data_IF_077705932169
#
_entry.id   IF_077705932169
#
_cell.length_a   1.000
_cell.length_b   1.000
_cell.length_c   1.000
_cell.angle_alpha   90.00
_cell.angle_beta   90.00
_cell.angle_gamma   90.00
#
_symmetry.space_group_name_H-M   'P 1'
#
loop_
_entity.id
_entity.type
_entity.pdbx_description
1 polymer ?
#
# COMPACT_ATOMS: atom_id res chain seq x y z
N UNK A 1 11.69 -45.70 -43.03
CA UNK A 1 11.13 -43.85 -42.89
C UNK A 1 9.80 -44.13 -42.26
N UNK A 2 8.60 -45.18 -42.84
CA UNK A 2 7.30 -44.62 -42.19
C UNK A 2 7.46 -45.11 -40.61
N UNK A 3 8.02 -46.33 -40.35
CA UNK A 3 8.58 -46.30 -38.67
C UNK A 3 8.86 -45.77 -37.90
N UNK A 4 10.06 -44.80 -38.42
CA UNK A 4 11.00 -44.19 -37.70
C UNK A 4 10.15 -42.76 -37.39
N UNK A 5 9.24 -42.70 -38.72
CA UNK A 5 8.30 -41.17 -38.41
C UNK A 5 6.87 -41.18 -37.52
N UNK A 6 6.36 -42.69 -37.73
CA UNK A 6 5.64 -43.24 -36.44
C UNK A 6 6.25 -42.59 -34.75
N UNK A 7 7.68 -43.17 -34.94
CA UNK A 7 7.94 -43.14 -33.54
C UNK A 7 8.37 -41.78 -33.01
N UNK A 8 9.23 -40.69 -33.98
CA UNK A 8 8.86 -39.32 -33.63
C UNK A 8 7.70 -38.80 -33.01
N UNK A 9 6.48 -39.29 -34.27
CA UNK A 9 4.94 -38.73 -33.84
C UNK A 9 4.68 -38.85 -32.44
N UNK A 10 4.62 -40.23 -32.06
CA UNK A 10 4.02 -40.83 -30.62
C UNK A 10 5.43 -40.40 -29.42
N UNK A 11 6.41 -39.70 -29.54
CA UNK A 11 7.37 -39.02 -28.59
C UNK A 11 7.47 -37.74 -28.84
N UNK A 12 6.61 -37.26 -29.94
CA UNK A 12 5.89 -35.58 -29.88
C UNK A 12 4.87 -35.15 -29.22
N UNK A 13 4.15 -36.52 -29.32
CA UNK A 13 2.05 -36.47 -28.19
C UNK A 13 2.57 -36.96 -26.40
N UNK A 14 3.96 -37.59 -26.22
CA UNK A 14 4.09 -37.66 -24.95
C UNK A 14 4.44 -36.48 -23.96
N UNK A 15 5.01 -35.14 -24.29
CA UNK A 15 5.30 -34.30 -23.70
C UNK A 15 3.84 -34.02 -22.80
N UNK A 16 4.46 -34.53 -21.60
CA UNK A 16 3.28 -34.12 -20.60
C UNK A 16 2.13 -33.19 -20.80
N UNK A 17 1.12 -33.08 -21.18
CA UNK A 17 0.14 -32.03 -21.17
C UNK A 17 0.11 -31.56 -19.43
N UNK A 18 0.71 -32.43 -18.63
CA UNK A 18 1.05 -31.46 -16.85
C UNK A 18 1.83 -30.78 -16.91
N UNK A 19 2.58 -30.18 -17.72
CA UNK A 19 3.60 -28.83 -17.86
C UNK A 19 2.71 -27.41 -18.14
N UNK A 20 1.04 -27.72 -18.15
CA UNK A 20 0.71 -26.15 -18.76
C UNK A 20 -0.79 -26.10 -17.22
N UNK A 21 0.24 -26.62 -16.00
CA UNK A 21 -0.77 -25.84 -15.05
C UNK A 21 -0.10 -24.58 -14.58
N UNK A 22 -0.69 -23.41 -14.86
CA UNK A 22 -0.16 -22.64 -14.60
C UNK A 22 -0.99 -22.74 -13.02
N UNK A 23 0.59 -22.36 -11.73
CA UNK A 23 0.19 -22.38 -10.46
C UNK A 23 -0.74 -20.68 -10.82
N UNK A 24 -2.16 -21.36 -9.93
CA UNK A 24 -2.35 -19.85 -9.35
C UNK A 24 -1.69 -18.89 -8.85
N UNK A 25 -1.03 -17.88 -9.17
CA UNK A 25 -0.38 -16.46 -8.85
C UNK A 25 -0.32 -16.71 -7.36
N UNK A 26 0.74 -16.51 -6.45
CA UNK A 26 0.89 -16.66 -5.36
C UNK A 26 0.44 -15.31 -4.83
N UNK A 27 -0.50 -15.48 -3.93
CA UNK A 27 -1.04 -13.91 -3.26
C UNK A 27 -0.42 -14.03 -1.97
N UNK A 28 0.60 -12.87 -2.05
CA UNK A 28 1.73 -12.55 -0.56
C UNK A 28 0.95 -11.02 -0.35
N UNK A 29 1.44 -10.95 1.03
CA UNK A 29 0.86 -9.81 2.15
C UNK A 29 2.44 -9.33 2.39
N UNK A 30 2.86 -7.55 2.53
CA UNK A 30 3.51 -6.99 2.66
C UNK A 30 2.55 -5.94 3.64
N UNK A 31 3.39 -5.98 5.00
CA UNK A 31 3.08 -4.91 5.74
C UNK A 31 4.72 -4.38 6.44
N UNK A 32 4.61 -2.84 6.36
CA UNK A 32 5.85 -1.80 7.29
C UNK A 32 4.76 -0.97 8.02
N UNK A 33 5.56 -0.65 8.92
CA UNK A 33 5.60 1.01 9.64
C UNK A 33 6.47 1.62 9.10
N UNK A 34 6.14 3.39 8.81
CA UNK A 34 6.73 3.99 8.35
C UNK A 34 6.50 5.18 8.52
N UNK A 35 7.41 6.39 8.45
CA UNK A 35 7.39 7.77 8.82
C UNK A 35 6.76 8.83 7.90
N UNK A 36 5.87 8.51 7.17
CA UNK A 36 5.23 9.23 5.49
C UNK A 36 5.35 11.10 6.21
N UNK A 37 4.67 10.94 7.37
CA UNK A 37 4.55 12.36 7.84
C UNK A 37 5.11 13.02 9.03
N UNK A 38 6.40 13.49 9.38
CA UNK A 38 7.07 13.72 10.40
C UNK A 38 7.16 12.71 11.45
N UNK A 39 7.31 13.42 13.04
CA UNK A 39 7.69 12.50 14.07
C UNK A 39 6.58 12.03 14.64
N UNK A 40 5.26 12.65 14.67
CA UNK A 40 4.28 13.06 15.31
C UNK A 40 3.63 11.75 15.23
N UNK A 41 3.33 11.27 13.95
CA UNK A 41 2.57 9.89 13.68
C UNK A 41 3.31 9.04 13.21
N UNK A 42 2.79 7.89 13.09
CA UNK A 42 3.49 6.90 12.26
C UNK A 42 2.39 5.56 11.17
N UNK A 43 3.23 5.81 9.93
CA UNK A 43 1.76 4.86 8.85
C UNK A 43 2.40 3.16 9.22
N UNK A 44 0.97 2.37 9.38
CA UNK A 44 1.13 1.05 8.83
C UNK A 44 0.57 0.81 7.40
N UNK A 45 1.62 0.65 6.71
CA UNK A 45 1.36 0.39 5.12
C UNK A 45 0.93 -1.29 4.78
N UNK A 46 -0.06 -2.10 4.35
CA UNK A 46 0.08 -2.82 3.62
C UNK A 46 -0.44 -3.10 2.15
N UNK A 47 0.43 -3.94 1.95
CA UNK A 47 0.25 -4.43 0.15
C UNK A 47 -0.46 -5.35 -0.09
N UNK A 48 -1.03 -5.75 -0.82
CA UNK A 48 -1.41 -7.91 -1.46
C UNK A 48 -0.76 -7.56 -3.20
N UNK A 49 -0.16 -8.62 -3.07
CA UNK A 49 0.28 -8.92 -4.44
C UNK A 49 -0.34 -10.09 -5.15
N UNK A 50 -0.50 -10.45 -6.20
CA UNK A 50 -0.86 -11.24 -7.15
C UNK A 50 0.25 -11.58 -7.67
N UNK A 51 1.16 -12.50 -7.72
CA UNK A 51 2.97 -12.33 -8.32
C UNK A 51 3.72 -11.61 -8.41
N UNK A 52 3.85 -10.70 -9.14
CA UNK A 52 4.65 -9.40 -8.49
C UNK A 52 3.61 -7.72 -8.84
N UNK A 53 2.45 -8.33 -8.98
CA UNK A 53 1.17 -6.82 -9.49
C UNK A 53 0.52 -6.52 -8.15
N UNK A 54 0.19 -5.41 -7.82
CA UNK A 54 -0.07 -5.14 -6.86
C UNK A 54 -1.92 -4.79 -6.66
N UNK A 55 -2.54 -5.98 -6.13
CA UNK A 55 -3.91 -5.75 -6.22
C UNK A 55 -5.02 -4.79 -4.89
N UNK A 56 -4.25 -4.93 -3.64
CA UNK A 56 -4.27 -4.11 -2.94
C UNK A 56 -3.39 -3.09 -2.16
N UNK A 57 -4.04 -2.33 -2.15
CA UNK A 57 -2.82 -1.45 -0.95
C UNK A 57 -3.55 -0.65 0.31
N UNK A 58 -3.11 -0.57 1.23
CA UNK A 58 -3.88 -0.23 2.53
C UNK A 58 -2.74 0.96 3.39
N UNK A 59 -3.07 2.23 3.38
CA UNK A 59 -2.49 3.38 4.01
C UNK A 59 -3.50 3.51 5.70
N UNK A 60 -2.81 3.59 6.92
CA UNK A 60 -3.15 3.71 8.59
C UNK A 60 -2.05 4.64 9.00
N UNK A 61 -2.50 5.84 9.25
CA UNK A 61 -1.91 6.74 9.97
C UNK A 61 -2.35 6.42 11.85
N UNK A 62 -1.10 6.27 12.54
CA UNK A 62 -1.51 6.06 14.16
C UNK A 62 -0.58 7.16 14.63
N UNK A 63 -1.83 8.25 15.43
CA UNK A 63 -1.19 9.13 16.49
C UNK A 63 -1.92 9.28 17.66
N UNK A 64 -1.06 10.24 18.63
CA UNK A 64 -1.35 10.37 19.46
C UNK A 64 -1.99 11.75 20.13
N UNK A 65 -3.77 11.68 20.67
CA UNK A 65 -4.41 12.89 20.48
C UNK A 65 -5.45 12.91 21.29
N UNK A 66 -6.17 13.56 21.56
CA UNK A 66 -7.44 14.11 22.05
C UNK A 66 -8.68 13.96 21.89
N UNK A 67 -9.64 13.71 22.22
CA UNK A 67 -11.09 13.79 21.55
C UNK A 67 -10.98 12.88 20.13
N UNK A 68 -10.87 12.03 19.90
CA UNK A 68 -10.55 11.21 18.96
C UNK A 68 -11.37 9.48 19.53
N UNK A 69 -11.97 8.78 18.70
CA UNK A 69 -11.98 7.41 19.04
C UNK A 69 -10.64 6.68 18.83
N UNK A 70 -10.25 6.10 19.90
CA UNK A 70 -9.07 5.81 20.43
C UNK A 70 -8.75 4.10 19.70
N UNK A 71 -7.85 3.55 19.24
CA UNK A 71 -7.28 2.06 18.97
C UNK A 71 -8.16 0.95 20.02
N UNK A 72 -8.58 -0.50 19.82
CA UNK A 72 -9.07 -1.19 20.40
C UNK A 72 -7.92 -0.86 22.28
N UNK A 73 -8.36 -0.93 23.14
CA UNK A 73 -7.45 -0.95 24.48
C UNK A 73 -6.53 0.47 24.97
N UNK A 74 -6.99 1.54 24.27
CA UNK A 74 -6.09 2.23 24.31
C UNK A 74 -6.41 3.33 25.55
N UNK A 75 -7.69 3.41 25.96
CA UNK A 75 -7.94 4.11 26.99
C UNK A 75 -7.98 3.28 28.05
N UNK A 76 -7.52 2.10 28.18
CA UNK A 76 -6.78 1.31 29.22
C UNK A 76 -5.83 1.25 29.08
N UNK A 77 -5.42 -0.20 30.32
CA UNK A 77 -3.54 -0.10 30.20
C UNK A 77 -2.94 -0.53 29.02
N UNK A 78 -3.28 0.08 28.00
CA UNK A 78 -2.42 -0.19 26.88
C UNK A 78 -2.18 0.82 26.55
N UNK A 79 -2.54 1.60 26.42
CA UNK A 79 -1.65 3.19 26.84
C UNK A 79 -1.08 4.40 27.86
N UNK A 80 0.16 3.95 28.69
CA UNK A 80 0.82 4.84 29.19
C UNK A 80 0.54 6.85 28.97
N UNK A 81 -0.45 7.04 28.03
CA UNK A 81 -0.68 8.21 27.18
C UNK A 81 -1.19 9.35 28.59
N UNK A 82 -0.86 10.91 28.49
CA UNK A 82 -1.16 11.94 28.95
C UNK A 82 -2.61 11.95 29.01
N UNK A 83 -3.54 12.06 30.50
CA UNK A 83 -4.55 12.09 30.51
C UNK A 83 -5.67 12.41 29.26
N UNK A 84 -6.59 11.96 29.28
CA UNK A 84 -7.27 12.36 28.08
C UNK A 84 -7.08 12.10 26.92
N UNK A 85 -5.92 11.45 26.61
CA UNK A 85 -5.33 11.11 25.23
C UNK A 85 -5.37 9.58 24.87
N UNK A 86 -5.25 9.55 23.22
CA UNK A 86 -5.62 8.27 23.23
C UNK A 86 -4.66 7.82 22.12
N UNK A 87 -4.07 6.85 21.74
CA UNK A 87 -3.52 6.27 20.33
C UNK A 87 -4.38 6.48 19.28
N UNK A 88 -4.76 6.62 18.29
CA UNK A 88 -5.88 6.37 17.32
C UNK A 88 -5.16 6.22 16.01
N UNK A 89 -6.44 5.66 15.08
CA UNK A 89 -6.11 5.74 13.75
C UNK A 89 -6.89 7.03 12.91
N UNK A 90 -5.67 7.64 12.42
CA UNK A 90 -6.61 8.55 11.33
C UNK A 90 -7.37 8.20 10.51
N UNK A 91 -7.76 7.05 9.64
CA UNK A 91 -8.64 6.53 9.06
C UNK A 91 -10.01 6.29 9.68
N UNK A 92 -9.65 5.71 10.63
CA UNK A 92 -11.22 5.68 11.75
C UNK A 92 -11.72 7.05 12.01
N UNK A 93 -10.52 7.91 12.11
CA UNK A 93 -11.16 9.25 12.70
C UNK A 93 -11.07 10.01 11.87
N UNK A 94 -11.06 9.40 10.17
CA UNK A 94 -10.88 10.69 9.28
C UNK A 94 -11.85 12.24 9.18
N UNK A 95 -13.35 11.97 9.31
CA UNK A 95 -13.87 12.78 9.59
C UNK A 95 -13.14 14.28 10.56
N UNK A 96 -13.08 13.79 11.49
CA UNK A 96 -12.47 15.14 12.11
C UNK A 96 -11.21 14.88 12.14
N UNK A 97 -10.15 14.24 12.03
CA UNK A 97 -8.98 14.36 11.57
C UNK A 97 -8.91 15.74 10.12
N UNK A 98 -10.10 15.46 9.69
CA UNK A 98 -9.90 16.30 7.86
C UNK A 98 -10.24 17.50 8.32
N UNK A 99 -11.62 17.50 9.24
CA UNK A 99 -12.17 18.88 9.86
C UNK A 99 -10.50 19.44 10.21
N UNK A 100 -9.96 19.07 11.23
CA UNK A 100 -8.83 19.74 11.51
C UNK A 100 -7.79 20.53 10.40
N UNK A 101 -7.44 19.50 9.58
CA UNK A 101 -6.61 19.53 8.81
C UNK A 101 -7.30 21.02 7.60
N UNK A 102 -8.72 20.92 7.20
CA UNK A 102 -9.55 21.85 6.70
C UNK A 102 -8.96 23.33 7.02
N UNK A 103 -9.23 23.21 8.50
CA UNK A 103 -8.43 24.36 9.45
C UNK A 103 -7.01 25.11 8.63
N UNK A 104 -5.94 23.93 8.20
CA UNK A 104 -4.60 24.65 7.96
C UNK A 104 -4.74 24.26 5.86
N UNK A 105 -6.27 24.38 5.62
CA UNK A 105 -6.03 24.63 4.28
C UNK A 105 -6.30 23.73 3.82
N UNK A 106 -6.42 22.29 3.69
CA UNK A 106 -6.77 21.22 3.14
C UNK A 106 -7.75 21.45 2.67
N UNK A 107 -8.23 20.45 0.75
CA UNK A 107 -9.34 20.93 0.31
C UNK A 107 -10.09 19.36 -0.05
N UNK A 108 -9.58 18.58 0.36
CA UNK A 108 -9.71 17.00 0.30
C UNK A 108 -9.58 16.09 1.74
N UNK A 109 -10.65 15.31 2.16
CA UNK A 109 -10.31 14.80 3.45
C UNK A 109 -9.44 13.57 3.43
N UNK A 110 -8.93 13.66 3.99
CA UNK A 110 -7.66 12.91 4.46
C UNK A 110 -7.55 11.03 4.10
N UNK A 111 -8.88 9.89 4.37
CA UNK A 111 -8.99 9.09 4.11
C UNK A 111 -9.21 9.32 2.88
N UNK A 112 -9.91 10.34 1.65
CA UNK A 112 -9.95 10.42 0.30
C UNK A 112 -8.69 10.28 -0.34
N UNK A 113 -7.78 11.13 0.52
CA UNK A 113 -6.27 11.23 -0.13
C UNK A 113 -5.37 9.91 -0.30
N UNK A 114 -5.69 9.10 1.15
CA UNK A 114 -5.16 7.78 1.38
C UNK A 114 -5.34 6.79 0.26
N UNK A 115 -6.97 7.02 0.11
CA UNK A 115 -7.67 6.16 -1.01
C UNK A 115 -7.14 6.35 -2.90
N UNK A 116 -6.58 7.56 -2.66
CA UNK A 116 -6.07 7.98 -4.27
C UNK A 116 -4.95 7.42 -3.85
N UNK A 117 -3.86 7.33 -3.44
CA UNK A 117 -2.42 6.88 -3.51
C UNK A 117 -2.66 5.46 -3.15
N UNK A 118 -3.47 4.53 -2.63
CA UNK A 118 -3.20 3.73 -2.76
C UNK A 118 -3.76 3.15 -3.93
N UNK A 119 -4.92 3.42 -4.69
CA UNK A 119 -5.10 3.70 -5.74
C UNK A 119 -3.76 3.43 -7.52
N UNK A 120 -2.93 4.84 -6.81
CA UNK A 120 -2.09 4.90 -7.79
C UNK A 120 -1.16 3.42 -8.01
N UNK A 121 -1.01 2.77 -7.05
CA UNK A 121 0.01 2.01 -6.63
C UNK A 121 -0.89 0.81 -7.19
N UNK A 122 -2.23 0.53 -7.08
CA UNK A 122 -2.90 -0.77 -7.24
C UNK A 122 -2.62 -1.04 -9.24
N UNK A 123 -2.49 -2.58 -9.46
CA UNK A 123 -2.57 -2.84 -11.01
C UNK A 123 -0.98 -2.66 -11.67
N UNK A 124 0.03 -1.91 -10.91
CA UNK A 124 1.25 -1.89 -11.02
C UNK A 124 2.17 -2.90 -10.50
N UNK A 125 3.23 -3.63 -11.13
CA UNK A 125 4.09 -4.12 -10.61
C UNK A 125 4.96 -3.37 -9.79
N UNK A 126 5.49 -4.08 -8.85
CA UNK A 126 6.72 -3.70 -7.46
C UNK A 126 7.46 -2.53 -8.49
N UNK A 127 8.03 -3.45 -9.22
CA UNK A 127 9.23 -2.68 -10.10
C UNK A 127 8.39 -1.06 -11.18
N UNK A 128 6.91 -1.45 -11.42
CA UNK A 128 6.57 -0.20 -12.61
C UNK A 128 6.57 1.18 -11.30
N UNK A 129 6.22 0.83 -9.81
CA UNK A 129 5.79 1.74 -8.80
C UNK A 129 6.97 2.24 -8.39
N UNK A 130 8.02 1.49 -8.30
CA UNK A 130 10.00 1.77 -7.90
C UNK A 130 10.48 3.11 -9.18
N UNK A 131 9.61 2.59 -10.24
CA UNK A 131 10.19 3.37 -11.61
C UNK A 131 9.53 4.67 -11.37
N UNK A 132 8.58 4.91 -10.90
CA UNK A 132 7.33 6.05 -10.54
C UNK A 132 8.01 6.72 -9.68
N UNK A 133 7.96 6.30 -9.13
CA UNK A 133 8.24 6.98 -7.40
C UNK A 133 10.07 7.15 -7.92
N UNK A 134 10.96 6.86 -8.53
CA UNK A 134 12.25 7.47 -8.69
C UNK A 134 12.11 8.22 -9.76
N UNK A 135 11.31 8.20 -10.60
CA UNK A 135 10.85 9.25 -12.07
C UNK A 135 10.54 11.02 -11.11
N UNK A 136 10.08 10.61 -10.13
CA UNK A 136 9.65 11.77 -9.08
C UNK A 136 11.26 13.25 -8.72
N UNK A 137 11.88 12.30 -8.80
CA UNK A 137 13.38 12.60 -8.53
C UNK A 137 14.01 13.20 -6.98
N UNK A 138 12.76 12.58 -6.17
CA UNK A 138 12.64 12.84 -4.76
C UNK A 138 11.99 14.10 -4.42
N UNK A 139 11.37 14.74 -5.33
CA UNK A 139 10.40 15.86 -4.96
C UNK A 139 8.86 15.75 -4.86
N UNK A 140 8.52 16.51 -3.80
CA UNK A 140 7.28 15.67 -3.40
C UNK A 140 5.82 16.16 -4.21
N UNK A 141 6.16 17.57 -4.74
CA UNK A 141 5.30 18.68 -5.87
C UNK A 141 5.23 17.54 -6.61
N UNK A 142 6.24 16.57 -7.63
CA UNK A 142 5.99 15.67 -8.59
C UNK A 142 5.46 14.59 -8.40
N UNK A 143 5.10 13.79 -7.00
CA UNK A 143 4.47 13.31 -6.80
C UNK A 143 3.20 12.94 -6.32
N UNK A 144 2.31 14.35 -5.78
CA UNK A 144 1.34 14.99 -6.13
C UNK A 144 0.87 15.40 -7.00
N UNK A 145 1.57 15.88 -8.10
CA UNK A 145 0.72 16.34 -9.30
C UNK A 145 0.68 14.82 -9.86
N UNK A 146 1.56 13.61 -9.93
CA UNK A 146 1.06 12.84 -10.51
C UNK A 146 -0.24 11.36 -10.23
N UNK A 147 -0.53 11.81 -8.69
CA UNK A 147 -1.55 11.13 -7.98
C UNK A 147 -2.72 12.15 -7.98
N UNK A 148 -3.62 11.75 -9.67
CA UNK A 148 -4.84 12.89 -9.65
C UNK A 148 -5.58 12.64 -8.42
N UNK A 149 -5.75 14.15 -7.85
CA UNK A 149 -6.85 14.63 -6.75
C UNK A 149 -6.31 14.65 -5.60
N UNK A 150 -4.67 14.05 -5.43
CA UNK A 150 -4.01 14.10 -3.79
C UNK A 150 -3.85 15.39 -3.68
N UNK A 151 -3.64 16.18 -2.36
CA UNK A 151 -2.95 17.41 -2.39
C UNK A 151 -2.61 16.97 -0.63
N UNK A 152 -2.08 15.73 -0.29
CA UNK A 152 -1.23 15.52 0.79
C UNK A 152 0.61 15.76 0.28
N UNK A 153 0.87 16.56 0.33
CA UNK A 153 2.34 17.34 -0.20
C UNK A 153 3.29 16.19 0.87
N UNK A 154 2.64 14.94 1.78
CA UNK A 154 3.61 13.73 1.91
C UNK A 154 3.26 12.79 1.57
N UNK A 155 3.02 12.77 0.09
CA UNK A 155 2.21 11.69 -1.41
C UNK A 155 3.82 10.81 -1.47
N UNK A 156 4.93 11.60 -1.71
CA UNK A 156 5.77 10.95 -2.20
C UNK A 156 6.22 9.78 -1.00
N UNK A 157 6.10 10.36 0.22
CA UNK A 157 6.24 9.25 1.63
C UNK A 157 5.61 8.37 1.80
N UNK A 158 4.25 8.31 1.42
CA UNK A 158 2.95 7.22 1.48
C UNK A 158 3.91 6.15 0.58
N UNK A 159 3.71 6.06 -0.54
CA UNK A 159 4.23 5.73 -1.89
C UNK A 159 5.70 5.13 -1.58
N UNK A 160 6.68 5.46 -0.91
CA UNK A 160 7.74 4.74 -0.84
C UNK A 160 7.58 4.13 0.33
N UNK A 161 6.10 4.67 1.08
CA UNK A 161 6.14 3.47 2.47
C UNK A 161 5.32 2.02 1.72
N UNK A 162 4.43 2.45 0.90
CA UNK A 162 3.58 1.28 0.08
C UNK A 162 4.40 0.59 -0.58
N UNK A 163 5.46 0.84 -1.17
CA UNK A 163 6.76 0.43 -2.04
C UNK A 163 7.17 -1.06 -1.08
N UNK A 164 8.32 -0.37 0.37
CA UNK A 164 8.28 -1.09 1.10
C UNK A 164 7.84 -2.26 2.01
N UNK A 165 6.51 -1.86 1.98
CA UNK A 165 5.45 -3.24 2.43
C UNK A 165 5.48 -3.86 1.16
N UNK A 166 5.40 -3.59 -0.26
CA UNK A 166 5.32 -4.70 -1.20
C UNK A 166 6.53 -5.58 -1.45
N UNK A 167 7.81 -4.56 -1.33
CA UNK A 167 8.85 -5.39 -1.38
C UNK A 167 9.16 -6.51 -0.17
N UNK A 168 8.30 -6.18 1.11
CA UNK A 168 8.44 -7.20 2.62
C UNK A 168 7.51 -8.32 2.24
N UNK A 169 6.98 -8.23 1.13
CA UNK A 169 5.47 -9.52 0.72
C UNK A 169 6.03 -10.50 0.86
N UNK A 170 5.20 -11.47 1.93
CA UNK A 170 5.98 -12.95 1.45
C UNK A 170 4.59 -13.60 1.31
#
# INVERSE_FOLDING_TARGET
>A
MKKFLSLLLVLCMLVPFAAMAEEAPAIKLGQTQWAAHGTKCFAVMTVVLEGDVIVAALIDEYQVGAGMVGVPNSENGFGGFADGKVLYSKRVNAEAYSANMAGAGSTVALDVNYDLIQAFCVGKTVAELEAAIAGFGGEAQAAVDAVSGATLVDTLGYLQGLLAAAKAAK
#
